data_IF_599182649355
#
_entry.id   IF_599182649355
#
_cell.length_a   1.000
_cell.length_b   1.000
_cell.length_c   1.000
_cell.angle_alpha   90.00
_cell.angle_beta   90.00
_cell.angle_gamma   90.00
#
_symmetry.space_group_name_H-M   'P 1'
#
loop_
_entity.id
_entity.type
_entity.pdbx_description
1 polymer ?
#
# COMPACT_ATOMS: atom_id res chain seq x y z
N UNK A 1 -18.89 -8.04 -30.44
CA UNK A 1 -17.61 -8.26 -29.44
C UNK A 1 -16.93 -7.01 -28.97
N UNK A 2 -16.25 -6.52 -30.44
CA UNK A 2 -15.60 -5.26 -30.81
C UNK A 2 -16.57 -4.49 -30.31
N UNK A 3 -17.60 -4.11 -30.97
CA UNK A 3 -17.83 -2.77 -31.24
C UNK A 3 -18.74 -2.17 -28.90
N UNK A 4 -18.80 -3.08 -28.61
CA UNK A 4 -19.29 -2.97 -27.00
C UNK A 4 -17.77 -2.96 -26.67
N UNK A 5 -16.65 -3.88 -26.40
CA UNK A 5 -15.11 -3.23 -25.90
C UNK A 5 -15.00 -2.07 -26.26
N UNK A 6 -14.94 -1.18 -27.55
CA UNK A 6 -14.51 0.00 -28.01
C UNK A 6 -15.56 1.31 -27.23
N UNK A 7 -16.86 1.16 -27.25
CA UNK A 7 -17.55 2.05 -26.37
C UNK A 7 -17.17 2.12 -24.90
N UNK A 8 -17.18 0.69 -24.36
CA UNK A 8 -16.64 0.09 -22.44
C UNK A 8 -15.56 1.53 -23.05
N UNK A 9 -14.34 1.31 -23.55
CA UNK A 9 -13.19 1.59 -23.24
C UNK A 9 -12.98 3.22 -23.60
N UNK A 10 -14.32 3.76 -24.32
CA UNK A 10 -14.50 5.39 -24.80
C UNK A 10 -15.21 6.01 -23.71
N UNK A 11 -16.10 5.11 -23.08
CA UNK A 11 -16.70 5.66 -21.27
C UNK A 11 -16.08 5.70 -20.06
N UNK A 12 -14.80 4.34 -20.44
CA UNK A 12 -13.81 4.73 -18.95
C UNK A 12 -12.69 5.33 -19.18
N UNK A 13 -12.13 6.41 -20.51
CA UNK A 13 -11.65 7.27 -21.17
C UNK A 13 -10.94 8.19 -20.37
N UNK A 14 -12.56 9.22 -20.19
CA UNK A 14 -12.68 10.16 -19.33
C UNK A 14 -12.05 10.11 -17.85
N UNK A 15 -12.36 8.84 -17.21
CA UNK A 15 -11.75 8.61 -15.72
C UNK A 15 -10.29 8.59 -16.31
N UNK A 16 -10.10 7.93 -16.99
CA UNK A 16 -8.22 8.25 -16.74
C UNK A 16 -7.93 10.20 -17.16
N UNK A 17 -8.22 10.31 -18.21
CA UNK A 17 -8.08 11.60 -18.69
C UNK A 17 -7.79 12.18 -16.90
N UNK A 18 -9.25 12.49 -16.62
CA UNK A 18 -9.10 13.07 -15.39
C UNK A 18 -8.38 12.55 -14.26
N UNK A 19 -7.83 11.68 -13.73
CA UNK A 19 -6.58 11.36 -13.26
C UNK A 19 -5.19 11.84 -13.43
N UNK A 20 -5.03 11.73 -14.30
CA UNK A 20 -3.72 12.42 -15.38
C UNK A 20 -3.89 13.55 -14.95
N UNK A 21 -4.41 14.21 -15.53
CA UNK A 21 -5.26 16.15 -15.76
C UNK A 21 -4.99 16.26 -13.98
N UNK A 22 -5.51 15.69 -13.03
CA UNK A 22 -5.50 15.73 -11.53
C UNK A 22 -4.00 15.75 -11.33
N UNK A 23 -3.51 14.67 -11.48
CA UNK A 23 -2.03 14.59 -10.98
C UNK A 23 -1.17 15.45 -11.79
N UNK A 24 -1.16 15.76 -13.13
CA UNK A 24 -0.46 16.83 -13.71
C UNK A 24 -0.26 17.85 -12.69
N UNK A 25 -1.68 18.51 -12.46
CA UNK A 25 -1.81 19.92 -12.26
C UNK A 25 -1.78 19.92 -10.38
N UNK A 26 -2.19 18.98 -9.91
CA UNK A 26 -1.83 18.99 -8.11
C UNK A 26 -0.21 18.22 -7.33
N UNK A 27 0.32 17.63 -8.88
CA UNK A 27 1.97 17.35 -8.88
C UNK A 27 1.69 16.15 -7.90
N UNK A 28 0.56 15.36 -7.43
CA UNK A 28 0.79 14.50 -6.88
C UNK A 28 0.28 13.14 -7.75
N UNK A 29 0.44 12.25 -7.25
CA UNK A 29 0.44 10.60 -8.17
C UNK A 29 -1.06 10.46 -8.30
N UNK A 30 -1.10 10.28 -6.92
CA UNK A 30 -2.99 10.09 -6.12
C UNK A 30 -3.68 10.65 -5.76
N UNK A 31 -4.19 11.92 -6.59
CA UNK A 31 -4.82 12.87 -5.63
C UNK A 31 -6.21 12.37 -5.06
N UNK A 32 -6.81 11.38 -5.98
CA UNK A 32 -7.71 10.63 -5.54
C UNK A 32 -7.99 10.14 -4.02
N UNK A 33 -6.51 9.90 -3.87
CA UNK A 33 -6.23 9.60 -2.37
C UNK A 33 -6.76 10.14 -1.19
N UNK A 34 -6.57 11.36 -1.72
CA UNK A 34 -6.95 12.61 -0.70
C UNK A 34 -8.07 13.69 -0.49
N UNK A 35 -8.58 13.33 -1.46
CA UNK A 35 -9.81 14.08 -1.94
C UNK A 35 -10.71 12.58 -2.58
N UNK A 36 -11.25 11.55 -2.28
CA UNK A 36 -11.87 10.21 -2.57
C UNK A 36 -13.17 10.79 -3.41
N UNK A 37 -14.11 11.76 -2.39
CA UNK A 37 -15.07 12.46 -2.65
C UNK A 37 -15.14 12.73 -4.55
N UNK A 38 -14.24 14.17 -4.50
CA UNK A 38 -14.01 14.45 -5.32
C UNK A 38 -13.47 14.03 -6.61
N UNK A 39 -12.19 13.08 -6.40
CA UNK A 39 -12.35 12.01 -7.45
C UNK A 39 -13.50 11.27 -8.00
N UNK A 40 -14.13 10.90 -6.95
CA UNK A 40 -15.06 10.11 -7.41
C UNK A 40 -16.59 10.88 -8.13
N UNK A 41 -16.45 11.85 -7.66
CA UNK A 41 -17.62 12.79 -8.72
C UNK A 41 -16.98 13.41 -9.81
N UNK A 42 -15.43 13.44 -9.96
CA UNK A 42 -14.97 14.03 -11.47
C UNK A 42 -14.68 13.01 -11.94
N UNK A 43 -14.58 11.74 -11.80
CA UNK A 43 -14.93 10.51 -12.34
C UNK A 43 -16.09 9.54 -12.88
N UNK A 44 -16.76 10.27 -12.03
CA UNK A 44 -18.74 9.91 -12.25
C UNK A 44 -19.18 10.98 -13.63
N UNK A 45 -18.91 12.23 -13.39
CA UNK A 45 -19.01 13.01 -14.28
C UNK A 45 -18.39 13.19 -15.53
N UNK A 46 -16.70 12.40 -15.54
CA UNK A 46 -16.53 12.54 -16.72
C UNK A 46 -16.74 11.34 -17.54
N UNK A 47 -17.15 10.23 -16.61
CA UNK A 47 -17.60 9.34 -17.40
C UNK A 47 -19.19 8.85 -18.08
N UNK A 48 -19.91 10.12 -17.25
CA UNK A 48 -21.12 10.21 -17.91
C UNK A 48 -20.96 10.98 -18.82
N UNK A 49 -20.17 12.07 -19.08
CA UNK A 49 -19.74 12.50 -20.48
C UNK A 49 -19.16 11.80 -21.68
N UNK A 50 -18.06 10.95 -21.63
CA UNK A 50 -17.75 10.00 -22.59
C UNK A 50 -18.73 9.29 -22.38
N UNK A 51 -19.63 8.68 -21.48
CA UNK A 51 -20.65 7.45 -21.82
C UNK A 51 -21.81 8.31 -23.19
N UNK A 52 -21.89 9.35 -22.55
CA UNK A 52 -22.90 10.78 -23.56
C UNK A 52 -22.57 10.43 -24.87
N UNK A 53 -20.98 10.99 -25.18
CA UNK A 53 -20.27 11.88 -26.80
C UNK A 53 -20.16 9.91 -27.35
N UNK A 54 -20.09 8.59 -26.58
CA UNK A 54 -20.10 7.42 -27.01
C UNK A 54 -21.09 7.55 -27.48
N UNK A 55 -22.51 7.07 -26.93
CA UNK A 55 -24.37 6.86 -27.21
C UNK A 55 -24.36 7.80 -28.60
N UNK A 56 -24.15 9.17 -28.50
CA UNK A 56 -24.18 10.09 -29.73
C UNK A 56 -23.13 9.49 -31.04
N UNK A 57 -22.52 8.65 -30.58
CA UNK A 57 -21.54 8.67 -32.07
C UNK A 57 -22.00 7.40 -32.29
N UNK A 58 -22.40 6.17 -31.50
CA UNK A 58 -22.60 5.28 -31.87
C UNK A 58 -23.95 4.88 -32.69
N UNK A 59 -24.87 5.83 -32.11
CA UNK A 59 -25.99 5.84 -32.68
C UNK A 59 -26.41 6.35 -33.98
N UNK A 60 -24.57 7.22 -34.59
CA UNK A 60 -25.29 7.90 -36.26
C UNK A 60 -24.12 6.85 -36.54
N UNK A 61 -23.48 5.83 -36.04
CA UNK A 61 -22.56 4.94 -36.70
C UNK A 61 -23.50 2.95 -36.73
N UNK A 62 -24.33 2.84 -35.85
CA UNK A 62 -24.96 1.81 -36.28
C UNK A 62 -26.69 1.69 -35.10
N UNK A 63 -27.25 2.39 -35.74
CA UNK A 63 -28.53 3.03 -35.88
C UNK A 63 -29.57 1.55 -34.90
N UNK A 64 -29.18 0.54 -34.95
CA UNK A 64 -30.00 -0.51 -34.63
C UNK A 64 -29.22 -2.00 -34.28
N UNK A 65 -28.72 -1.80 -33.16
CA UNK A 65 -28.33 -3.29 -32.12
C UNK A 65 -29.48 -3.59 -30.95
N UNK A 66 -29.74 -4.92 -30.58
CA UNK A 66 -30.06 -5.15 -29.63
C UNK A 66 -29.29 -4.54 -28.25
N UNK A 67 -30.22 -4.09 -27.23
CA UNK A 67 -29.61 -3.64 -25.72
C UNK A 67 -29.48 -4.63 -25.47
N UNK A 68 -29.78 -5.89 -25.61
CA UNK A 68 -29.59 -7.46 -24.18
C UNK A 68 -28.03 -7.67 -24.18
N UNK A 69 -27.19 -7.90 -24.92
CA UNK A 69 -25.40 -8.31 -25.15
C UNK A 69 -24.98 -7.09 -24.05
N UNK A 70 -25.32 -6.38 -23.82
CA UNK A 70 -24.63 -5.01 -23.16
C UNK A 70 -25.24 -5.66 -21.48
N UNK A 71 -26.55 -5.75 -21.17
CA UNK A 71 -26.92 -6.42 -20.02
C UNK A 71 -26.41 -7.50 -19.89
N UNK A 72 -26.20 -8.63 -20.77
CA UNK A 72 -25.31 -9.58 -20.74
C UNK A 72 -24.16 -9.26 -20.54
N UNK A 73 -23.50 -8.83 -20.88
CA UNK A 73 -22.00 -8.81 -20.33
C UNK A 73 -21.67 -8.17 -19.31
N UNK A 74 -22.56 -6.77 -19.03
CA UNK A 74 -22.50 -7.02 -17.12
C UNK A 74 -22.71 -7.40 -16.31
N UNK A 75 -24.14 -8.36 -16.77
CA UNK A 75 -24.39 -9.66 -15.70
C UNK A 75 -23.26 -10.46 -15.44
N UNK A 76 -22.48 -11.04 -16.66
CA UNK A 76 -21.87 -11.95 -16.33
C UNK A 76 -20.34 -11.59 -16.16
N UNK A 77 -20.18 -10.35 -16.29
CA UNK A 77 -19.21 -9.84 -15.74
C UNK A 77 -18.74 -9.34 -13.69
N UNK A 78 -19.95 -9.37 -13.71
CA UNK A 78 -20.56 -8.97 -12.05
C UNK A 78 -20.56 -10.56 -11.60
N UNK A 79 -20.91 -11.60 -11.84
CA UNK A 79 -21.29 -12.89 -11.75
C UNK A 79 -19.58 -13.69 -11.32
N UNK A 80 -18.86 -13.46 -13.01
CA UNK A 80 -17.74 -13.80 -12.77
C UNK A 80 -16.89 -13.17 -11.62
N UNK A 81 -16.93 -11.85 -11.78
CA UNK A 81 -16.22 -11.15 -10.15
C UNK A 81 -16.61 -11.51 -8.88
N UNK A 82 -17.70 -11.92 -8.59
CA UNK A 82 -18.26 -12.61 -7.44
C UNK A 82 -17.84 -13.96 -7.43
N UNK A 83 -17.91 -15.00 -8.13
CA UNK A 83 -17.41 -16.19 -7.97
C UNK A 83 -15.91 -16.35 -7.95
N UNK A 84 -15.14 -15.12 -8.37
CA UNK A 84 -13.44 -15.52 -7.96
C UNK A 84 -13.39 -14.65 -6.67
N UNK A 85 -14.09 -13.93 -6.62
CA UNK A 85 -13.54 -13.34 -5.20
C UNK A 85 -14.12 -14.20 -4.01
N UNK A 86 -15.48 -15.13 -4.06
CA UNK A 86 -15.87 -16.11 -3.07
C UNK A 86 -14.97 -17.21 -3.33
N UNK A 87 -14.51 -17.94 -5.00
CA UNK A 87 -13.70 -18.72 -4.83
C UNK A 87 -11.87 -18.76 -4.37
N UNK A 88 -11.56 -17.29 -4.35
CA UNK A 88 -9.80 -16.90 -3.94
C UNK A 88 -9.70 -16.72 -2.65
N UNK A 89 -11.28 -17.13 -1.59
CA UNK A 89 -10.60 -16.46 -0.24
C UNK A 89 -10.70 -15.50 0.03
N UNK A 90 -11.08 -14.18 -0.91
CA UNK A 90 -11.19 -13.54 -0.46
C UNK A 90 -13.18 -12.71 -0.55
N UNK A 91 -13.95 -13.14 0.54
CA UNK A 91 -15.39 -13.16 0.28
C UNK A 91 -15.64 -11.36 -0.22
N UNK A 92 -15.10 -10.36 0.94
CA UNK A 92 -15.36 -8.87 0.68
C UNK A 92 -15.41 -8.51 -0.88
N UNK A 93 -14.70 -8.98 -1.60
CA UNK A 93 -14.62 -8.60 -3.09
C UNK A 93 -15.46 -9.28 -3.56
N UNK A 94 -15.83 -10.44 -3.42
CA UNK A 94 -17.13 -11.12 -3.76
C UNK A 94 -18.46 -10.01 -3.87
N UNK A 95 -18.69 -9.71 -2.11
CA UNK A 95 -20.25 -8.99 -1.65
C UNK A 95 -20.03 -7.48 -2.86
N UNK A 96 -18.45 -7.18 -3.39
CA UNK A 96 -18.50 -6.15 -3.82
C UNK A 96 -19.48 -5.94 -5.27
N UNK A 97 -19.61 -7.21 -5.90
CA UNK A 97 -20.21 -7.33 -7.10
C UNK A 97 -21.42 -7.97 -7.08
N UNK A 98 -21.94 -8.18 -6.05
CA UNK A 98 -23.33 -8.72 -5.78
C UNK A 98 -24.78 -8.08 -5.41
N UNK A 99 -24.26 -6.80 -4.84
CA UNK A 99 -25.53 -5.41 -5.10
C UNK A 99 -25.79 -5.16 -6.33
N UNK A 100 -24.91 -4.97 -7.34
CA UNK A 100 -24.88 -4.36 -8.59
C UNK A 100 -25.54 -5.62 -9.25
N UNK A 101 -25.24 -6.57 -9.32
CA UNK A 101 -25.93 -7.94 -9.94
C UNK A 101 -27.19 -8.15 -9.18
N UNK A 102 -27.75 -7.78 -8.08
CA UNK A 102 -28.82 -8.22 -7.98
C UNK A 102 -29.81 -6.94 -8.03
N UNK A 103 -28.88 -5.78 -8.38
CA UNK A 103 -29.95 -4.57 -8.91
C UNK A 103 -30.56 -4.72 -10.37
N UNK A 104 -28.96 -5.16 -11.08
CA UNK A 104 -29.66 -5.56 -12.61
C UNK A 104 -31.06 -6.23 -12.37
N UNK A 105 -31.02 -8.01 -11.91
CA UNK A 105 -31.73 -8.60 -11.78
C UNK A 105 -32.82 -8.47 -11.17
N UNK A 106 -32.99 -7.40 -10.31
CA UNK A 106 -34.21 -7.04 -10.09
C UNK A 106 -35.20 -6.05 -11.25
N UNK A 107 -34.13 -5.39 -11.78
CA UNK A 107 -34.84 -4.39 -12.90
C UNK A 107 -35.08 -5.13 -13.77
N UNK A 108 -34.92 -6.38 -13.96
CA UNK A 108 -35.47 -7.35 -15.28
C UNK A 108 -37.21 -7.05 -15.31
N UNK A 109 -37.68 -7.74 -14.39
CA UNK A 109 -39.15 -7.73 -14.78
C UNK A 109 -39.84 -6.02 -14.81
N UNK A 110 -39.19 -4.82 -14.84
CA UNK A 110 -39.75 -3.57 -15.20
C UNK A 110 -39.93 -3.09 -16.47
N UNK A 111 -41.00 -3.44 -17.00
CA UNK A 111 -41.21 -2.64 -18.64
C UNK A 111 -41.04 -1.62 -19.34
N UNK A 112 -40.81 -0.65 -18.18
CA UNK A 112 -39.82 0.80 -18.50
C UNK A 112 -38.79 0.71 -17.97
N UNK A 113 -37.84 1.86 -19.00
CA UNK A 113 -36.47 1.72 -18.40
C UNK A 113 -35.99 2.32 -17.43
N UNK A 114 -36.93 3.74 -16.97
CA UNK A 114 -36.60 4.40 -15.36
C UNK A 114 -36.83 3.57 -14.74
N UNK A 115 -37.35 2.15 -14.06
CA UNK A 115 -37.59 1.33 -13.34
C UNK A 115 -36.03 0.85 -12.95
N UNK A 116 -35.68 0.48 -14.22
CA UNK A 116 -34.75 -0.59 -14.56
C UNK A 116 -33.27 0.01 -14.32
N UNK A 117 -33.59 1.52 -14.37
CA UNK A 117 -31.94 2.41 -14.26
C UNK A 117 -31.93 2.91 -12.68
N UNK A 118 -32.96 2.84 -12.09
CA UNK A 118 -33.36 2.82 -10.87
C UNK A 118 -32.91 1.78 -9.89
N UNK A 119 -33.22 0.73 -10.13
CA UNK A 119 -32.68 -0.66 -9.91
C UNK A 119 -31.03 -0.60 -10.05
N UNK A 120 -30.76 -0.59 -10.67
CA UNK A 120 -29.45 -0.73 -11.79
C UNK A 120 -28.61 0.63 -10.47
N UNK A 121 -29.01 1.58 -10.26
CA UNK A 121 -28.17 2.35 -9.62
C UNK A 121 -28.36 2.61 -8.44
N UNK A 122 -28.98 2.20 -7.56
CA UNK A 122 -29.16 1.18 -5.91
C UNK A 122 -28.28 0.36 -5.74
N UNK A 123 -28.10 -0.75 -6.98
CA UNK A 123 -27.39 -1.65 -6.94
C UNK A 123 -25.72 -1.20 -6.52
N UNK A 124 -25.52 0.13 -7.23
CA UNK A 124 -23.97 0.64 -6.87
C UNK A 124 -24.25 1.66 -5.78
N UNK A 125 -25.28 1.29 -5.10
CA UNK A 125 -25.31 2.76 -3.51
C UNK A 125 -24.68 2.56 -2.93
N UNK A 126 -23.66 1.49 -2.76
CA UNK A 126 -23.04 1.08 -1.63
C UNK A 126 -21.34 1.53 -2.20
N UNK A 127 -21.17 1.90 -3.46
CA UNK A 127 -19.82 2.16 -3.84
C UNK A 127 -19.19 2.94 -2.82
N UNK A 128 -20.03 4.55 -2.98
CA UNK A 128 -19.72 5.71 -2.05
C UNK A 128 -19.17 5.42 -0.57
N UNK A 129 -19.76 4.91 -0.21
CA UNK A 129 -19.22 4.00 1.40
C UNK A 129 -17.74 3.27 1.62
N UNK A 130 -17.61 2.53 0.66
CA UNK A 130 -16.04 1.65 0.52
C UNK A 130 -15.33 2.79 -0.09
N UNK A 131 -15.09 4.12 -0.41
CA UNK A 131 -14.04 4.86 -0.96
C UNK A 131 -14.41 6.24 0.02
N UNK A 132 -14.83 5.29 1.30
CA UNK A 132 -14.73 6.40 2.64
C UNK A 132 -13.11 6.48 3.11
N UNK A 133 -12.52 7.46 3.50
CA UNK A 133 -11.27 7.79 3.98
C UNK A 133 -10.52 7.48 5.32
N UNK A 134 -11.97 6.63 5.85
CA UNK A 134 -11.64 5.86 6.95
C UNK A 134 -11.32 4.37 6.70
N UNK A 135 -12.40 3.87 6.23
CA UNK A 135 -12.27 2.37 5.47
C UNK A 135 -10.83 2.01 4.56
N UNK A 136 -10.58 2.63 4.11
CA UNK A 136 -9.41 2.62 3.13
C UNK A 136 -7.89 3.60 4.19
N UNK A 137 -7.82 4.01 5.17
CA UNK A 137 -6.46 4.05 6.01
C UNK A 137 -6.86 2.77 6.92
N UNK A 138 -8.27 2.41 7.53
CA UNK A 138 -8.11 1.26 8.36
C UNK A 138 -7.49 0.25 7.47
N UNK A 139 -7.64 -0.39 6.24
CA UNK A 139 -6.98 -1.10 5.42
C UNK A 139 -6.10 -1.16 5.38
N UNK A 140 -5.03 0.20 5.27
CA UNK A 140 -3.82 0.23 5.31
C UNK A 140 -2.89 0.76 6.61
N UNK A 141 -3.57 0.39 7.31
CA UNK A 141 -2.96 0.78 8.85
C UNK A 141 -2.96 -0.97 9.67
N UNK A 142 -4.29 -1.53 9.31
CA UNK A 142 -4.04 -2.84 9.72
C UNK A 142 -3.19 -4.16 8.33
N UNK A 143 -3.11 -3.98 7.31
CA UNK A 143 -2.77 -4.64 6.72
C UNK A 143 -1.01 -4.70 6.59
N UNK A 144 -0.69 -3.47 6.58
CA UNK A 144 1.09 -3.31 6.27
C UNK A 144 1.34 -3.89 4.80
N UNK A 145 0.50 -3.93 4.24
CA UNK A 145 0.54 -4.17 2.90
C UNK A 145 0.25 -3.07 2.23
N UNK A 146 1.33 -2.86 1.18
CA UNK A 146 1.37 -1.64 0.42
C UNK A 146 0.38 -2.29 -1.33
N UNK A 147 -1.06 -1.80 -0.78
CA UNK A 147 -1.64 -2.34 -1.88
C UNK A 147 -1.05 -2.09 -2.90
N UNK A 148 -0.78 -2.73 -4.30
CA UNK A 148 0.02 -2.01 -5.03
C UNK A 148 -1.47 -0.98 -6.07
N UNK A 149 -1.08 0.23 -6.08
CA UNK A 149 -1.80 1.04 -6.40
C UNK A 149 -2.93 0.85 -7.99
N UNK A 150 -2.09 -0.01 -8.47
CA UNK A 150 -2.62 -0.56 -9.97
C UNK A 150 -4.19 -1.99 -9.58
N UNK A 151 -4.08 -2.01 -8.26
CA UNK A 151 -5.02 -3.11 -7.54
C UNK A 151 -6.44 -2.14 -7.56
N UNK A 152 -6.31 -1.24 -6.77
CA UNK A 152 -7.62 -0.14 -6.43
C UNK A 152 -7.77 0.35 -7.34
N UNK A 153 -7.16 0.76 -8.55
CA UNK A 153 -7.68 1.27 -9.77
C UNK A 153 -8.04 0.23 -10.41
N UNK A 154 -7.87 -0.86 -10.86
CA UNK A 154 -8.35 -2.34 -11.46
C UNK A 154 -9.49 -2.43 -10.85
N UNK A 155 -9.51 -2.32 -9.48
CA UNK A 155 -11.09 -2.89 -8.92
C UNK A 155 -12.34 -1.34 -9.05
N UNK A 156 -12.18 -0.56 -8.98
CA UNK A 156 -12.56 0.37 -9.67
C UNK A 156 -13.09 0.64 -11.19
N UNK A 157 -12.08 -0.17 -12.07
CA UNK A 157 -12.47 -0.47 -13.31
C UNK A 157 -13.34 -1.49 -13.33
N UNK A 158 -13.40 -2.71 -12.50
CA UNK A 158 -14.08 -3.74 -12.74
C UNK A 158 -15.52 -3.60 -12.40
N UNK A 159 -15.72 -2.99 -11.43
CA UNK A 159 -16.86 -2.35 -10.95
C UNK A 159 -17.53 -1.16 -11.48
N UNK A 160 -16.85 -0.48 -12.61
CA UNK A 160 -17.72 1.02 -13.50
C UNK A 160 -17.82 0.55 -14.95
N UNK A 161 -16.91 -0.54 -15.45
CA UNK A 161 -16.93 -0.93 -16.52
C UNK A 161 -18.67 -1.86 -16.73
N UNK A 162 -19.26 -2.64 -15.97
CA UNK A 162 -20.96 -3.45 -15.74
C UNK A 162 -21.46 -2.06 -15.50
N UNK A 163 -21.29 -1.41 -15.11
CA UNK A 163 -22.45 -0.03 -14.89
C UNK A 163 -22.08 1.06 -16.46
N UNK A 164 -21.41 1.04 -16.95
CA UNK A 164 -21.18 1.77 -18.31
C UNK A 164 -21.84 0.78 -18.88
N UNK A 165 -21.81 0.13 -19.27
CA UNK A 165 -22.39 -1.39 -20.09
C UNK A 165 -23.81 -1.34 -19.69
N UNK A 166 -24.56 -1.57 -18.55
CA UNK A 166 -25.78 -1.09 -18.14
C UNK A 166 -26.36 0.04 -18.59
N UNK A 167 -25.58 1.28 -18.62
CA UNK A 167 -26.40 2.40 -18.74
C UNK A 167 -26.39 2.42 -20.88
N UNK A 168 -25.02 2.08 -21.18
CA UNK A 168 -25.13 1.82 -22.90
C UNK A 168 -26.87 0.72 -23.48
N UNK A 169 -26.80 -0.34 -22.49
CA UNK A 169 -27.88 -1.45 -22.92
C UNK A 169 -29.16 0.01 -22.59
N UNK A 170 -29.39 0.80 -21.80
CA UNK A 170 -30.90 1.14 -20.88
C UNK A 170 -30.88 2.46 -22.15
N UNK A 171 -29.75 3.04 -22.01
CA UNK A 171 -30.21 4.55 -23.03
C UNK A 171 -30.13 4.56 -24.93
N UNK A 172 -29.07 3.08 -25.01
CA UNK A 172 -29.26 3.11 -27.03
C UNK A 172 -30.78 2.97 -27.40
N UNK A 173 -31.60 2.65 -26.65
CA UNK A 173 -32.91 2.17 -27.21
C UNK A 173 -33.32 3.33 -28.33
N UNK A 174 -33.57 3.10 -29.56
CA UNK A 174 -34.01 4.49 -30.46
C UNK A 174 -35.54 5.36 -30.12
N UNK A 175 -36.16 4.24 -29.56
CA UNK A 175 -37.88 5.14 -29.46
C UNK A 175 -38.11 5.20 -27.83
N UNK A 176 -37.66 6.71 -26.82
CA UNK A 176 -38.25 6.56 -26.01
C UNK A 176 -38.03 7.92 -25.91
N UNK A 177 -39.50 8.69 -25.64
CA UNK A 177 -39.83 9.92 -25.76
C UNK A 177 -39.03 10.22 -24.21
N UNK A 178 -39.06 9.70 -22.98
CA UNK A 178 -38.87 9.26 -21.51
C UNK A 178 -36.97 9.94 -21.18
N UNK A 179 -36.44 10.00 -22.58
CA UNK A 179 -34.92 9.99 -22.61
C UNK A 179 -34.41 11.10 -23.43
N UNK A 180 -35.18 11.93 -24.31
CA UNK A 180 -34.35 12.91 -24.62
C UNK A 180 -33.86 13.77 -24.26
N UNK A 181 -34.33 14.27 -22.76
CA UNK A 181 -33.12 15.06 -21.71
C UNK A 181 -32.09 14.21 -22.04
N UNK A 182 -31.71 12.87 -21.49
CA UNK A 182 -30.51 12.46 -21.58
C UNK A 182 -29.58 12.57 -22.72
N UNK A 183 -30.27 12.87 -24.24
CA UNK A 183 -29.42 12.97 -25.08
C UNK A 183 -29.31 14.18 -25.97
N UNK A 184 -29.99 15.53 -24.76
CA UNK A 184 -29.71 16.98 -24.83
C UNK A 184 -28.26 17.04 -24.92
N UNK A 185 -27.82 18.51 -25.72
CA UNK A 185 -26.27 18.76 -25.40
C UNK A 185 -26.37 19.25 -23.88
N UNK A 186 -27.19 19.77 -23.51
CA UNK A 186 -27.54 20.44 -22.06
C UNK A 186 -27.13 19.15 -21.02
N UNK A 187 -27.23 17.99 -21.12
CA UNK A 187 -27.17 16.90 -20.78
C UNK A 187 -25.16 16.52 -20.43
N UNK A 188 -25.41 16.77 -21.88
CA UNK A 188 -22.90 17.44 -21.71
C UNK A 188 -22.78 18.51 -21.33
N UNK A 189 -23.57 19.14 -21.25
CA UNK A 189 -23.22 21.03 -20.75
C UNK A 189 -23.37 20.75 -18.84
N UNK A 190 -24.77 20.09 -18.64
CA UNK A 190 -23.81 19.76 -17.11
C UNK A 190 -23.06 19.10 -16.45
N UNK A 191 -23.03 17.57 -17.52
CA UNK A 191 -21.40 17.32 -17.07
C UNK A 191 -20.08 18.21 -17.21
N UNK A 192 -20.23 18.55 -17.98
CA UNK A 192 -19.00 19.61 -17.96
C UNK A 192 -18.72 20.97 -16.73
N UNK A 193 -20.07 21.38 -16.61
CA UNK A 193 -20.36 22.45 -15.25
C UNK A 193 -20.34 21.55 -14.05
N UNK A 194 -20.41 19.83 -14.21
CA UNK A 194 -20.19 19.30 -12.76
C UNK A 194 -19.06 18.74 -12.85
N UNK A 195 -18.23 18.70 -13.70
CA UNK A 195 -16.86 18.24 -13.91
C UNK A 195 -15.92 19.81 -13.48
N UNK A 196 -16.27 21.16 -13.91
CA UNK A 196 -15.72 22.47 -13.93
C UNK A 196 -16.02 22.69 -12.26
N UNK A 197 -17.02 22.19 -11.61
CA UNK A 197 -17.17 22.42 -10.33
C UNK A 197 -16.36 21.68 -9.38
N UNK A 198 -15.97 20.18 -9.90
CA UNK A 198 -15.31 19.38 -8.86
C UNK A 198 -13.79 19.95 -8.97
N UNK A 199 -13.54 20.37 -10.40
CA UNK A 199 -11.85 21.04 -10.44
C UNK A 199 -11.55 22.11 -9.73
N UNK A 200 -12.54 23.05 -9.85
CA UNK A 200 -12.87 24.23 -9.11
C UNK A 200 -12.53 23.67 -7.16
N UNK A 201 -13.32 22.31 -7.13
CA UNK A 201 -13.24 21.97 -5.74
C UNK A 201 -11.58 21.58 -4.92
N UNK A 202 -10.70 20.88 -6.17
CA UNK A 202 -9.45 21.02 -5.72
C UNK A 202 -8.66 21.78 -6.00
N UNK A 203 -9.04 22.51 -6.27
CA UNK A 203 -8.51 24.23 -6.33
C UNK A 203 -8.38 24.86 -4.69
N UNK A 204 -9.65 24.55 -4.33
CA UNK A 204 -10.49 24.99 -2.59
C UNK A 204 -9.92 24.47 -1.89
N UNK A 205 -9.50 23.13 -2.27
CA UNK A 205 -9.55 22.11 -1.17
C UNK A 205 -7.71 21.16 -1.59
N UNK A 206 -6.81 21.58 -1.60
CA UNK A 206 -5.58 20.91 -2.14
C UNK A 206 -5.62 19.45 -1.47
N UNK A 207 -5.14 18.54 -2.15
CA UNK A 207 -4.95 16.82 -1.91
C UNK A 207 -4.64 16.96 -0.41
N UNK A 208 -3.78 17.41 0.22
CA UNK A 208 -3.12 17.06 1.27
C UNK A 208 -3.52 18.66 2.12
N UNK A 209 -3.74 18.10 3.54
CA UNK A 209 -4.17 19.38 3.99
C UNK A 209 -3.69 18.96 5.93
N UNK A 210 -4.16 19.71 7.05
CA UNK A 210 -3.91 19.08 8.25
C UNK A 210 -4.84 17.85 9.02
N UNK A 211 -5.64 17.78 8.36
CA UNK A 211 -6.32 16.43 8.23
C UNK A 211 -5.69 15.33 7.28
N UNK A 212 -5.03 14.92 6.05
CA UNK A 212 -4.90 14.47 5.15
C UNK A 212 -3.51 15.12 5.17
N UNK A 213 -2.16 14.05 5.86
CA UNK A 213 -1.36 14.35 5.55
C UNK A 213 -0.22 12.84 4.71
N UNK A 214 0.57 13.26 3.48
CA UNK A 214 1.52 12.77 3.13
C UNK A 214 2.17 11.52 4.09
N UNK A 215 2.05 10.41 4.03
CA UNK A 215 3.27 9.75 4.60
C UNK A 215 4.28 9.62 3.78
N UNK A 216 5.57 9.86 4.46
CA UNK A 216 7.08 9.70 4.56
C UNK A 216 7.43 8.65 5.22
N UNK A 217 8.08 7.28 4.50
CA UNK A 217 9.22 6.89 5.32
C UNK A 217 10.33 7.03 5.30
N UNK A 218 10.89 7.10 6.42
CA UNK A 218 12.11 7.23 6.72
C UNK A 218 12.67 6.38 7.30
N UNK A 219 14.14 5.93 6.46
CA UNK A 219 14.74 4.51 7.01
C UNK A 219 16.19 4.69 7.45
N UNK A 220 16.67 4.78 8.63
CA UNK A 220 18.06 5.31 9.10
C UNK A 220 18.58 4.08 9.35
N UNK A 221 19.53 3.93 8.46
CA UNK A 221 20.62 2.67 8.72
C UNK A 221 22.31 3.37 8.96
N UNK A 222 22.63 2.13 9.90
CA UNK A 222 23.97 1.80 10.02
C UNK A 222 24.43 0.35 9.93
N UNK A 223 25.48 0.26 9.32
CA UNK A 223 25.87 -0.97 9.18
C UNK A 223 27.81 -0.66 10.13
N UNK A 224 27.82 -1.01 10.77
CA UNK A 224 29.08 -0.85 11.70
C UNK A 224 30.43 -1.49 11.28
N UNK A 225 29.89 -2.95 10.44
CA UNK A 225 31.17 -3.91 9.77
C UNK A 225 31.69 -3.20 8.79
N UNK A 226 30.86 -2.65 7.67
CA UNK A 226 31.45 -1.85 6.56
C UNK A 226 31.87 -0.37 7.03
N UNK A 227 31.58 -0.20 7.73
CA UNK A 227 31.32 1.43 8.38
C UNK A 227 30.40 2.38 7.80
N UNK A 228 29.71 2.17 6.79
CA UNK A 228 28.64 2.53 6.20
C UNK A 228 27.54 2.78 6.61
N UNK A 229 26.83 4.71 6.80
CA UNK A 229 25.76 4.63 7.41
C UNK A 229 25.24 5.79 5.96
N UNK A 230 23.84 5.90 6.22
CA UNK A 230 22.59 6.43 5.26
C UNK A 230 21.70 6.26 5.68
N UNK A 231 20.79 7.54 5.15
CA UNK A 231 19.38 7.28 5.24
C UNK A 231 18.55 7.39 3.66
N UNK A 232 17.59 6.34 3.98
CA UNK A 232 16.60 6.89 2.45
C UNK A 232 15.09 7.32 3.09
N UNK A 233 14.93 8.18 2.21
CA UNK A 233 13.47 8.86 2.48
C UNK A 233 12.47 7.75 1.55
N UNK A 234 11.42 7.45 1.82
CA UNK A 234 10.25 7.42 0.69
C UNK A 234 9.03 7.24 0.46
N UNK A 235 8.61 7.25 -0.29
CA UNK A 235 6.97 8.43 -0.53
C UNK A 235 6.47 7.43 -1.67
N UNK A 236 4.88 6.92 -1.37
CA UNK A 236 4.46 6.25 -2.29
C UNK A 236 4.10 6.74 -3.29
N UNK A 237 4.17 8.68 -3.25
CA UNK A 237 3.61 9.62 -4.21
C UNK A 237 5.03 9.96 -4.73
N UNK A 238 5.38 11.35 -3.84
CA UNK A 238 7.01 11.64 -4.44
C UNK A 238 7.04 12.88 -3.26
N UNK A 239 8.14 12.99 -3.35
CA UNK A 239 8.40 13.57 -2.43
C UNK A 239 9.11 14.97 -2.65
N UNK A 240 7.80 16.12 -3.02
CA UNK A 240 7.57 17.39 -3.67
C UNK A 240 7.62 17.99 -2.48
N UNK A 241 8.16 19.19 -2.06
CA UNK A 241 7.96 20.12 -0.99
C UNK A 241 8.57 19.54 0.13
N UNK A 242 9.10 18.49 0.06
CA UNK A 242 10.08 18.49 1.09
C UNK A 242 11.51 19.31 1.08
N UNK A 243 11.72 19.72 2.55
CA UNK A 243 13.40 19.86 2.44
C UNK A 243 13.84 19.42 3.37
N UNK A 244 14.70 18.87 3.30
CA UNK A 244 16.24 18.82 4.73
C UNK A 244 16.53 20.15 4.88
N UNK A 245 16.62 19.95 6.46
CA UNK A 245 17.29 21.42 6.91
C UNK A 245 18.54 20.98 7.82
N UNK A 246 18.34 20.04 8.51
CA UNK A 246 19.95 19.10 9.22
C UNK A 246 19.72 17.70 8.46
N UNK A 247 20.66 17.32 8.44
CA UNK A 247 22.15 17.97 8.67
C UNK A 247 22.98 18.82 7.98
N UNK A 248 22.22 19.14 6.77
CA UNK A 248 22.97 20.06 5.74
C UNK A 248 21.67 20.02 4.88
N UNK A 249 21.26 21.82 5.02
CA UNK A 249 20.06 21.83 3.59
C UNK A 249 20.54 21.18 2.32
N UNK A 250 19.77 20.70 2.01
CA UNK A 250 19.51 20.25 0.46
C UNK A 250 18.11 19.70 -0.03
N UNK A 251 18.34 20.02 -1.30
CA UNK A 251 17.09 19.83 -2.25
C UNK A 251 16.96 18.93 -2.36
N UNK A 252 16.20 17.73 -1.84
CA UNK A 252 15.52 16.29 -2.76
C UNK A 252 14.70 17.17 -4.21
N UNK A 253 14.68 15.90 -4.86
CA UNK A 253 14.05 16.14 -6.37
C UNK A 253 12.41 16.09 -6.45
N UNK A 254 11.67 17.00 -6.57
CA UNK A 254 10.53 16.48 -6.14
C UNK A 254 9.69 15.84 -6.82
N UNK A 255 9.58 15.74 -8.36
CA UNK A 255 9.53 14.17 -8.65
C UNK A 255 9.80 12.89 -7.99
N UNK A 256 11.25 13.09 -7.95
CA UNK A 256 11.52 11.64 -7.49
C UNK A 256 10.55 10.94 -5.77
N UNK A 257 10.60 9.65 -5.86
CA UNK A 257 9.81 8.99 -4.87
C UNK A 257 10.70 8.66 -3.64
N UNK A 258 11.95 8.21 -4.05
CA UNK A 258 12.76 7.81 -3.32
C UNK A 258 14.16 9.02 -3.56
N UNK A 259 15.01 9.23 -2.08
CA UNK A 259 15.90 10.10 -1.71
C UNK A 259 16.84 8.97 -0.84
N UNK A 260 17.88 8.94 -1.27
CA UNK A 260 18.93 8.72 -0.68
C UNK A 260 20.26 8.86 -0.21
N UNK A 261 20.69 8.78 0.63
CA UNK A 261 21.65 9.79 1.19
C UNK A 261 22.75 8.93 2.53
N UNK A 262 24.40 8.90 2.10
CA UNK A 262 25.13 8.01 2.51
C UNK A 262 25.85 9.37 3.40
N UNK A 263 26.01 8.61 4.69
CA UNK A 263 26.39 9.56 5.61
C UNK A 263 28.41 8.90 5.41
N UNK A 264 29.44 10.15 5.23
CA UNK A 264 30.93 10.09 5.58
C UNK A 264 31.10 9.15 6.59
N UNK A 265 30.69 9.43 7.98
CA UNK A 265 30.61 8.57 9.09
C UNK A 265 29.32 8.61 10.00
N UNK A 266 29.40 7.01 10.25
CA UNK A 266 28.27 6.71 11.05
C UNK A 266 28.94 7.21 12.36
N UNK A 267 27.79 8.12 12.83
CA UNK A 267 27.30 8.29 13.78
C UNK A 267 27.69 7.68 15.47
N UNK A 268 28.23 7.62 16.48
CA UNK A 268 28.90 6.92 16.98
C UNK A 268 28.06 6.41 18.35
N UNK A 269 26.46 6.20 17.97
CA UNK A 269 25.21 6.20 19.00
C UNK A 269 25.25 4.81 19.60
N UNK A 270 26.00 3.79 19.39
CA UNK A 270 26.44 2.54 19.78
C UNK A 270 27.62 2.12 20.71
N UNK A 271 27.74 1.66 21.48
CA UNK A 271 29.12 1.45 22.28
C UNK A 271 28.47 -0.37 22.43
N UNK A 272 28.90 -1.06 21.67
CA UNK A 272 28.96 -2.45 22.44
C UNK A 272 30.30 -3.37 22.30
N UNK A 273 29.83 -4.33 23.02
CA UNK A 273 31.19 -5.24 23.22
C UNK A 273 30.71 -6.84 23.59
N UNK A 274 31.34 -7.52 23.13
CA UNK A 274 31.53 -8.80 22.87
C UNK A 274 32.99 -9.85 24.10
N UNK A 275 32.91 -10.07 24.94
CA UNK A 275 34.04 -10.68 25.60
C UNK A 275 33.36 -12.40 26.24
N UNK A 276 34.61 -12.61 25.86
CA UNK A 276 34.35 -13.68 26.92
C UNK A 276 34.71 -14.42 27.97
N UNK A 277 33.74 -14.79 29.02
CA UNK A 277 33.77 -14.90 29.95
C UNK A 277 33.99 -16.36 30.56
N UNK A 278 35.55 -16.78 31.80
CA UNK A 278 35.30 -18.16 32.53
C UNK A 278 33.62 -18.50 32.85
N UNK A 279 33.36 -20.09 32.35
CA UNK A 279 32.17 -20.81 32.76
C UNK A 279 32.24 -21.72 32.99
N UNK A 280 32.83 -22.70 34.05
CA UNK A 280 32.39 -24.07 34.27
C UNK A 280 31.81 -24.87 33.50
N UNK A 281 30.68 -24.43 33.53
CA UNK A 281 29.46 -25.15 32.82
C UNK A 281 29.10 -24.97 31.63
N UNK A 282 29.98 -24.23 30.60
CA UNK A 282 29.82 -23.78 29.09
C UNK A 282 30.73 -24.43 28.38
N UNK A 283 30.75 -24.81 27.27
CA UNK A 283 32.35 -24.78 26.16
C UNK A 283 32.59 -23.48 26.05
N UNK A 284 31.74 -22.37 26.01
CA UNK A 284 32.48 -20.85 25.37
C UNK A 284 30.90 -20.38 25.95
N UNK A 285 31.51 -19.29 27.17
CA UNK A 285 30.67 -18.48 27.73
C UNK A 285 31.13 -16.90 27.18
N UNK A 286 29.94 -16.24 26.95
CA UNK A 286 29.79 -15.10 26.16
C UNK A 286 29.25 -13.60 27.20
N UNK A 287 29.95 -12.77 27.31
CA UNK A 287 29.23 -11.29 27.69
C UNK A 287 28.80 -10.42 26.95
N UNK A 288 27.75 -10.49 26.42
CA UNK A 288 27.30 -9.05 25.80
C UNK A 288 27.47 -7.76 26.54
N UNK A 289 27.89 -6.55 26.54
CA UNK A 289 27.55 -5.54 27.02
C UNK A 289 27.34 -4.57 25.87
N UNK A 290 26.07 -4.16 25.44
CA UNK A 290 25.37 -3.32 24.87
C UNK A 290 24.78 -1.67 25.42
N UNK A 291 25.38 -0.46 25.22
CA UNK A 291 24.80 0.82 26.00
C UNK A 291 24.07 1.53 24.70
N UNK A 292 23.06 2.16 24.57
CA UNK A 292 22.81 2.74 23.53
C UNK A 292 22.11 4.14 24.15
N UNK A 293 22.51 5.38 23.40
CA UNK A 293 21.97 6.36 23.87
C UNK A 293 20.27 6.69 24.37
N UNK A 294 19.80 6.18 23.02
CA UNK A 294 18.24 6.12 23.56
C UNK A 294 17.75 4.78 23.31
N UNK A 295 16.18 4.36 24.02
CA UNK A 295 15.95 2.85 24.08
C UNK A 295 15.51 2.67 22.42
N UNK A 296 16.45 1.05 22.24
CA UNK A 296 15.73 1.05 21.38
C UNK A 296 14.40 -0.47 21.27
N UNK A 297 13.46 0.07 20.63
CA UNK A 297 12.59 -1.01 20.34
C UNK A 297 12.86 -2.64 20.59
N UNK A 298 14.03 -3.11 19.41
CA UNK A 298 14.12 -4.43 19.01
C UNK A 298 15.36 -4.19 19.57
N UNK A 299 15.84 -5.38 19.95
CA UNK A 299 17.30 -5.92 19.88
C UNK A 299 17.03 -7.30 19.34
N UNK A 300 18.20 -7.81 18.18
CA UNK A 300 18.48 -9.24 17.94
C UNK A 300 19.80 -9.47 17.92
N UNK A 301 20.22 -10.27 18.75
CA UNK A 301 21.40 -11.10 18.98
C UNK A 301 21.57 -12.43 18.24
N UNK A 302 22.14 -12.65 17.27
CA UNK A 302 22.75 -13.54 16.31
C UNK A 302 23.68 -14.58 16.80
N UNK A 303 24.13 -15.63 17.18
CA UNK A 303 25.18 -16.05 17.07
C UNK A 303 25.19 -17.15 15.76
N UNK A 304 26.82 -17.35 15.23
CA UNK A 304 26.77 -18.27 14.39
C UNK A 304 28.69 -18.88 14.35
N UNK A 305 28.52 -20.18 14.23
CA UNK A 305 29.59 -20.99 14.57
C UNK A 305 29.94 -22.00 13.37
N UNK A 306 30.75 -22.16 12.52
CA UNK A 306 31.61 -23.28 11.58
C UNK A 306 30.87 -24.70 12.07
N UNK A 307 30.01 -25.30 11.81
CA UNK A 307 29.12 -26.35 12.48
C UNK A 307 27.91 -26.17 13.73
N UNK A 308 27.67 -24.90 13.73
CA UNK A 308 26.01 -24.77 14.30
C UNK A 308 26.66 -25.01 16.34
N UNK A 309 25.30 -24.91 16.62
CA UNK A 309 25.85 -25.28 18.10
C UNK A 309 24.46 -26.27 18.46
N UNK A 310 25.22 -27.13 19.91
CA UNK A 310 24.32 -28.37 20.06
C UNK A 310 23.44 -27.65 21.46
N UNK A 311 22.24 -28.06 20.86
CA UNK A 311 21.36 -27.32 22.29
C UNK A 311 20.94 -28.98 22.62
N UNK A 312 20.79 -28.69 24.42
CA UNK A 312 20.05 -30.29 25.30
C UNK A 312 18.09 -29.99 24.64
N UNK A 313 17.60 -31.30 24.21
CA UNK A 313 16.83 -31.54 24.01
C UNK A 313 16.17 -31.94 25.28
N UNK A 314 15.22 -31.60 26.01
CA UNK A 314 14.85 -31.38 27.19
C UNK A 314 14.09 -33.05 27.27
N UNK A 315 14.38 -33.49 28.87
CA UNK A 315 14.54 -35.04 28.90
C UNK A 315 12.78 -35.40 28.50
N UNK A 316 13.15 -37.10 27.88
CA UNK A 316 12.26 -37.65 28.59
C UNK A 316 12.71 -38.61 29.22
N UNK A 317 12.24 -38.66 30.94
CA UNK A 317 12.42 -39.28 31.94
C UNK A 317 13.00 -40.53 31.25
N UNK A 318 14.20 -40.89 31.65
CA UNK A 318 14.87 -42.41 31.21
C UNK A 318 15.72 -43.03 29.94
N UNK A 319 15.50 -41.60 28.88
CA UNK A 319 16.29 -42.12 27.66
C UNK A 319 17.39 -40.88 27.38
N UNK A 320 18.39 -41.07 27.62
CA UNK A 320 19.88 -40.45 27.42
C UNK A 320 19.69 -39.24 26.86
N UNK A 321 19.94 -38.27 27.79
CA UNK A 321 19.60 -36.75 27.02
C UNK A 321 20.55 -36.57 26.00
N UNK A 322 19.57 -36.22 24.34
CA UNK A 322 19.45 -35.72 23.50
C UNK A 322 20.56 -34.23 23.28
N UNK A 323 21.20 -34.46 22.05
CA UNK A 323 21.58 -32.97 21.47
C UNK A 323 21.06 -32.80 20.21
N UNK A 324 20.67 -31.65 20.12
CA UNK A 324 20.16 -31.42 18.76
C UNK A 324 20.99 -30.16 17.74
N UNK A 325 21.30 -30.28 17.04
CA UNK A 325 22.54 -29.63 15.89
C UNK A 325 21.70 -28.46 15.40
N UNK A 326 21.82 -27.23 15.13
CA UNK A 326 20.96 -26.00 15.25
C UNK A 326 22.31 -24.78 14.74
N UNK A 327 22.13 -24.61 13.30
CA UNK A 327 23.12 -23.53 12.49
C UNK A 327 22.93 -22.51 13.10
N UNK A 328 22.43 -21.90 14.17
CA UNK A 328 22.36 -20.31 14.39
C UNK A 328 21.39 -20.90 15.74
N UNK A 329 21.68 -19.48 16.75
CA UNK A 329 21.35 -19.28 18.27
C UNK A 329 20.74 -17.81 17.99
N UNK A 330 19.42 -17.48 18.40
CA UNK A 330 18.75 -15.98 18.37
C UNK A 330 18.05 -15.89 19.39
N UNK A 331 18.74 -14.83 19.85
CA UNK A 331 17.33 -14.05 21.19
C UNK A 331 17.21 -12.70 21.03
N UNK A 332 15.77 -12.44 21.04
CA UNK A 332 14.91 -11.27 21.22
C UNK A 332 14.77 -10.78 21.81
N UNK A 333 15.30 -9.36 21.92
CA UNK A 333 14.53 -8.44 23.37
C UNK A 333 13.66 -7.42 22.44
N UNK A 334 12.63 -7.10 23.52
CA UNK A 334 11.60 -5.95 22.94
C UNK A 334 11.88 -5.18 24.18
N UNK A 335 11.35 -4.13 23.80
CA UNK A 335 10.82 -2.59 23.98
C UNK A 335 11.97 -1.98 25.35
N UNK A 336 12.03 -0.64 24.26
CA UNK A 336 12.51 0.49 25.57
C UNK A 336 13.70 0.27 26.38
N UNK A 337 14.73 -0.41 25.63
CA UNK A 337 16.27 -0.59 26.06
C UNK A 337 17.12 0.24 25.60
N UNK A 338 17.82 0.56 26.84
CA UNK A 338 19.04 1.66 26.75
C UNK A 338 20.53 0.68 27.35
N UNK A 339 20.02 0.13 27.20
CA UNK A 339 21.28 -1.04 28.32
C UNK A 339 21.19 -2.21 28.41
N UNK A 340 21.97 -3.69 27.36
CA UNK A 340 21.63 -4.66 27.78
C UNK A 340 23.21 -5.32 28.09
N UNK A 341 23.07 -6.21 28.84
CA UNK A 341 24.30 -6.81 29.57
C UNK A 341 23.46 -8.54 29.61
N UNK A 342 24.26 -9.24 28.68
CA UNK A 342 23.81 -10.57 28.89
C UNK A 342 24.77 -11.83 28.89
N UNK A 343 24.91 -12.67 29.62
CA UNK A 343 25.77 -13.65 29.58
C UNK A 343 25.03 -14.65 28.66
N UNK A 344 26.06 -15.42 27.85
CA UNK A 344 25.56 -16.31 26.78
C UNK A 344 25.98 -17.41 27.00
N UNK A 345 25.42 -18.76 27.01
CA UNK A 345 26.23 -19.86 27.67
C UNK A 345 25.95 -20.70 26.26
N UNK A 346 26.96 -20.95 25.76
CA UNK A 346 27.13 -21.65 24.02
C UNK A 346 27.65 -22.94 23.94
N UNK A 347 27.18 -24.15 23.09
CA UNK A 347 28.04 -25.20 23.01
C UNK A 347 28.26 -25.06 21.51
N UNK A 348 29.35 -24.63 20.74
CA UNK A 348 29.58 -25.18 19.66
C UNK A 348 29.88 -26.24 19.22
N UNK A 349 29.10 -26.59 18.35
CA UNK A 349 30.00 -27.85 17.52
C UNK A 349 31.15 -28.47 17.41
N UNK A 350 31.79 -27.45 17.01
CA UNK A 350 32.81 -26.96 16.41
C UNK A 350 34.01 -25.97 17.47
N UNK A 351 34.51 -26.74 18.63
CA UNK A 351 35.10 -25.03 19.64
C UNK A 351 36.13 -24.81 18.84
N UNK A 352 36.77 -25.47 18.08
CA UNK A 352 37.98 -24.38 17.65
C UNK A 352 37.42 -23.56 16.23
N UNK A 353 35.91 -23.55 15.66
CA UNK A 353 35.88 -22.42 15.13
C UNK A 353 35.64 -21.25 15.83
N UNK A 354 36.11 -20.06 14.47
CA UNK A 354 35.59 -18.55 14.95
C UNK A 354 33.84 -18.43 15.11
N UNK A 355 33.85 -18.04 16.28
CA UNK A 355 32.50 -17.20 16.27
C UNK A 355 31.83 -16.21 15.88
N UNK A 356 31.14 -16.20 15.24
CA UNK A 356 30.40 -14.89 15.06
C UNK A 356 29.26 -14.54 15.75
N UNK A 357 29.22 -12.95 15.62
CA UNK A 357 28.25 -12.51 16.83
C UNK A 357 27.62 -11.26 16.11
N UNK A 358 26.47 -11.44 15.07
CA UNK A 358 25.52 -10.35 15.05
C UNK A 358 24.56 -10.07 15.80
N UNK A 359 24.76 -8.36 15.70
CA UNK A 359 23.88 -7.45 16.47
C UNK A 359 22.41 -6.59 15.24
N UNK A 360 22.01 -6.77 15.56
CA UNK A 360 20.98 -5.93 14.99
C UNK A 360 20.10 -5.15 16.09
N UNK A 361 19.82 -4.06 15.95
CA UNK A 361 19.15 -3.19 16.74
C UNK A 361 18.19 -2.09 15.36
N UNK A 362 16.74 -2.03 16.59
CA UNK A 362 15.77 -1.23 15.84
C UNK A 362 15.18 -0.20 16.22
N UNK A 363 15.00 1.14 15.88
CA UNK A 363 14.16 1.71 16.45
C UNK A 363 13.11 2.63 15.40
N UNK A 364 12.02 2.99 16.51
CA UNK A 364 10.94 3.86 15.70
C UNK A 364 10.90 5.48 16.29
N UNK A 365 12.04 5.92 16.33
CA UNK A 365 12.35 7.25 16.34
C UNK A 365 13.52 7.44 15.52
N UNK A 366 13.35 9.03 15.54
CA UNK A 366 14.51 9.58 14.56
C UNK A 366 15.69 9.89 15.28
N UNK A 367 16.84 8.75 15.03
CA UNK A 367 18.18 8.38 15.16
C UNK A 367 19.41 9.25 15.27
N UNK A 368 19.19 9.89 14.03
CA UNK A 368 20.09 10.87 13.28
C UNK A 368 20.02 12.03 13.33
N UNK A 369 18.81 12.46 13.78
CA UNK A 369 18.32 13.97 14.91
C UNK A 369 18.11 14.83 13.12
N UNK A 370 17.12 13.78 11.99
CA UNK A 370 16.95 14.63 10.89
C UNK A 370 16.14 15.77 11.25
N UNK A 371 16.09 16.93 10.38
CA UNK A 371 15.28 18.09 10.37
C UNK A 371 14.75 18.02 8.86
N UNK A 372 13.38 17.85 8.69
CA UNK A 372 12.43 17.93 7.46
C UNK A 372 11.43 19.36 7.55
N UNK A 373 11.89 19.95 6.46
CA UNK A 373 10.66 20.94 6.66
C UNK A 373 9.64 20.39 5.80
N UNK A 374 8.60 19.86 5.84
CA UNK A 374 7.37 19.31 4.82
C UNK A 374 5.92 20.14 5.36
N UNK A 375 5.31 20.56 4.23
CA UNK A 375 3.88 21.01 4.37
C UNK A 375 2.85 20.04 4.03
N UNK A 376 2.43 19.33 4.91
CA UNK A 376 1.01 18.53 5.20
C UNK A 376 1.93 17.17 4.88
N UNK A 377 2.51 17.04 5.51
CA UNK A 377 3.43 15.58 5.46
C UNK A 377 3.45 14.82 6.92
N UNK A 378 3.86 13.83 7.11
CA UNK A 378 4.06 12.80 8.46
C UNK A 378 5.07 11.88 7.92
N UNK A 379 6.38 12.08 8.66
CA UNK A 379 7.28 11.17 8.65
C UNK A 379 7.37 10.36 9.49
N UNK A 380 7.44 9.06 9.30
CA UNK A 380 7.35 7.76 10.21
C UNK A 380 8.83 7.15 9.69
N UNK A 381 9.63 7.17 11.22
CA UNK A 381 11.37 7.23 11.26
C UNK A 381 11.09 5.45 11.83
N UNK A 382 12.15 5.16 11.20
CA UNK A 382 12.51 3.47 11.73
C UNK A 382 14.32 3.46 11.66
N UNK A 383 14.83 3.56 12.18
CA UNK A 383 16.46 3.23 12.47
C UNK A 383 16.50 1.57 12.46
N UNK A 384 17.62 1.20 12.19
CA UNK A 384 18.21 0.43 12.17
C UNK A 384 20.12 0.00 11.87
N UNK A 385 20.31 -0.75 13.48
CA UNK A 385 21.80 -0.47 13.35
C UNK A 385 22.37 -2.00 12.88
N UNK A 386 23.10 -2.28 12.26
CA UNK A 386 24.12 -3.60 12.20
C UNK A 386 25.12 -3.78 12.29
N UNK A 387 25.59 -4.42 13.56
CA UNK A 387 26.98 -5.03 13.86
C UNK A 387 27.29 -6.48 13.81
N UNK A 388 28.62 -6.69 13.63
CA UNK A 388 29.22 -8.34 13.62
C UNK A 388 30.42 -7.89 14.25
N UNK A 389 31.02 -8.83 15.21
CA UNK A 389 32.49 -9.14 15.59
C UNK A 389 32.11 -10.78 15.73
N UNK A 390 33.58 -10.89 14.94
CA UNK A 390 34.29 -12.49 15.12
C UNK A 390 35.08 -12.49 16.91
N UNK A 391 34.71 -13.73 17.46
CA UNK A 391 35.84 -13.79 18.47
C UNK A 391 36.56 -15.07 17.86
N UNK A 392 37.94 -14.95 18.13
CA UNK A 392 38.78 -16.28 17.74
C UNK A 392 38.62 -17.53 18.39
N UNK A 393 38.84 -18.54 17.49
CA UNK A 393 38.71 -19.78 17.74
C UNK A 393 39.20 -20.29 19.25
N UNK A 394 38.77 -21.26 20.20
CA UNK A 394 39.33 -21.86 21.62
C UNK A 394 40.98 -22.03 21.38
N UNK A 395 41.80 -21.53 21.75
CA UNK A 395 43.12 -22.31 22.00
C UNK A 395 43.28 -23.43 23.01
N UNK A 396 43.76 -24.46 22.10
CA UNK A 396 43.45 -26.07 23.14
C UNK A 396 44.60 -25.88 24.48
#
# INVERSE_FOLDING_TARGET
TATVAAAAAVALSGRFLAEFVAEKWTGFRFPWYARQEISLATAVTLAAATTWLSLRLFRRIRPAEEPEPFLAAAGFLLAAGAAAGFGSGFPEAGFLCVPPLAGIVAGLPAKRAGPRLFAALLGWAHLPGLVSPRAYRAALRFAGLEVPVGVGFLVLLLLLLPLALVLFGLLFRPDRREWRWALHPNALAACLVGYAACFGGWRERPSYDGEHRRTIRVEEWADLERGEAGIDLASQENLRGIRILRPAPEAIDPAGRTWSRRLADPPDLLSWKIAESPDPDAIRAVTLTLELERPADRVRVRFRSRGGFLLPTGEAEGSGGGWSEVDRLEWRYAHELTRLEERYRLWPAAPESPLTVELEVEFEADWFGWEFEAQESVFVHRGRVRAAQTLPALAR
#
